data_IF_623607676484
#
_entry.id   IF_623607676484
#
_cell.length_a   1.000
_cell.length_b   1.000
_cell.length_c   1.000
_cell.angle_alpha   90.00
_cell.angle_beta   90.00
_cell.angle_gamma   90.00
#
_symmetry.space_group_name_H-M   'P 1'
#
loop_
_entity.id
_entity.type
_entity.pdbx_description
1 polymer ?
#
# COMPACT_ATOMS: atom_id res chain seq x y z
N UNK A 1 10.53 4.29 7.20
CA UNK A 1 9.43 3.60 7.09
C UNK A 1 9.80 2.31 6.01
N UNK A 2 9.94 2.46 5.27
CA UNK A 2 9.57 1.29 4.46
C UNK A 2 10.76 -0.06 4.48
N UNK A 3 11.80 0.29 4.32
CA UNK A 3 12.79 -0.39 4.33
C UNK A 3 12.72 -1.43 5.93
N UNK A 4 12.48 -0.85 6.84
CA UNK A 4 12.34 -1.09 8.20
C UNK A 4 10.76 -1.90 8.40
N UNK A 5 9.74 -1.71 7.96
CA UNK A 5 8.89 -2.57 7.46
C UNK A 5 9.12 -3.87 6.53
N UNK A 6 9.91 -3.70 5.54
CA UNK A 6 10.42 -4.85 4.85
C UNK A 6 11.15 -5.58 5.63
N UNK A 7 12.22 -5.29 6.68
CA UNK A 7 12.98 -6.29 7.80
C UNK A 7 12.32 -6.54 8.95
N UNK A 8 11.09 -5.86 8.78
CA UNK A 8 9.96 -6.29 10.05
C UNK A 8 10.95 -5.70 11.32
N UNK A 9 11.33 -4.20 10.84
CA UNK A 9 11.81 -3.62 12.35
C UNK A 9 10.61 -2.99 12.60
N UNK A 10 9.62 -3.09 11.70
CA UNK A 10 8.42 -2.02 11.61
C UNK A 10 7.11 -2.29 11.62
N UNK A 11 6.02 -2.69 12.49
CA UNK A 11 4.74 -3.23 12.39
C UNK A 11 4.06 -2.20 11.16
N UNK A 12 3.26 -2.86 10.36
CA UNK A 12 1.90 -1.48 9.18
C UNK A 12 1.27 -0.53 10.62
N UNK A 13 1.10 -1.08 11.61
CA UNK A 13 0.47 0.20 12.47
C UNK A 13 1.45 1.21 12.52
N UNK A 14 2.68 1.09 13.19
CA UNK A 14 3.46 1.64 13.67
C UNK A 14 4.55 2.55 12.40
N UNK A 15 3.97 2.20 11.54
CA UNK A 15 4.29 3.08 9.82
C UNK A 15 2.99 3.84 9.53
N UNK A 16 2.02 3.06 9.92
CA UNK A 16 0.45 4.64 10.01
C UNK A 16 0.35 5.43 10.73
N UNK A 17 0.81 5.21 12.28
CA UNK A 17 1.39 5.98 13.29
C UNK A 17 1.98 7.53 12.83
N UNK A 18 3.72 7.09 12.26
CA UNK A 18 4.51 8.09 11.60
C UNK A 18 3.75 8.38 10.72
N UNK A 19 3.24 8.05 10.08
CA UNK A 19 2.31 8.74 8.87
C UNK A 19 1.49 9.78 9.14
N UNK A 20 0.58 9.45 9.83
CA UNK A 20 -0.38 10.31 10.92
C UNK A 20 -0.07 11.17 12.03
N UNK A 21 0.67 11.65 12.19
CA UNK A 21 1.47 12.12 13.20
C UNK A 21 2.80 12.93 12.37
N UNK A 22 3.02 12.98 11.11
CA UNK A 22 3.30 14.55 10.70
C UNK A 22 2.89 15.76 10.39
N UNK A 23 3.14 16.60 10.45
CA UNK A 23 2.30 17.55 9.80
C UNK A 23 2.99 17.91 8.44
N UNK A 24 1.89 17.68 7.29
CA UNK A 24 2.27 17.91 6.07
C UNK A 24 1.03 18.58 5.50
N UNK A 25 1.81 19.28 4.03
CA UNK A 25 -0.09 19.58 3.04
C UNK A 25 -0.60 18.72 2.58
N UNK A 26 -1.73 18.91 2.08
CA UNK A 26 -2.68 17.43 1.86
C UNK A 26 -2.03 16.79 0.92
N UNK A 27 -1.65 17.18 -0.43
CA UNK A 27 -1.25 16.80 -1.43
C UNK A 27 -0.06 15.83 -0.45
N UNK A 28 1.45 15.82 -0.22
CA UNK A 28 2.31 15.31 0.41
C UNK A 28 1.37 14.22 1.66
N UNK A 29 0.46 14.45 2.61
CA UNK A 29 -0.51 13.39 3.00
C UNK A 29 -0.87 11.94 2.62
N UNK A 30 -1.73 12.62 1.07
CA UNK A 30 -1.94 11.62 0.65
C UNK A 30 -1.20 11.17 -0.32
N UNK A 31 0.07 11.42 -0.56
CA UNK A 31 1.48 10.98 -1.32
C UNK A 31 2.27 10.12 0.21
N UNK A 32 2.46 10.33 0.91
CA UNK A 32 2.71 9.33 2.19
C UNK A 32 1.52 7.98 2.36
N UNK A 33 0.35 8.56 2.58
CA UNK A 33 -0.62 7.72 2.70
C UNK A 33 -0.61 6.54 1.58
N UNK A 34 -0.83 7.00 0.36
CA UNK A 34 -0.85 5.70 -0.72
C UNK A 34 0.38 4.81 -0.93
N UNK A 35 1.48 5.23 -0.60
CA UNK A 35 2.65 4.67 -0.95
C UNK A 35 3.15 4.09 0.64
N UNK A 36 2.40 4.44 1.90
CA UNK A 36 2.26 3.67 3.33
C UNK A 36 1.07 2.20 2.67
N UNK A 37 0.12 2.61 2.25
CA UNK A 37 -0.66 1.02 2.13
C UNK A 37 -0.12 0.61 1.14
N UNK A 38 0.58 0.83 -0.45
CA UNK A 38 0.42 -0.06 -1.22
C UNK A 38 1.92 -0.77 -0.64
N UNK A 39 2.85 0.06 0.26
CA UNK A 39 4.32 -0.96 1.10
C UNK A 39 3.73 -2.09 1.84
N UNK A 40 2.44 -1.49 2.73
CA UNK A 40 2.33 -2.78 3.43
C UNK A 40 1.26 -3.61 2.96
N UNK A 41 0.31 -3.38 2.09
CA UNK A 41 0.02 -4.34 1.21
C UNK A 41 0.65 -5.51 0.65
N UNK A 42 1.79 -5.03 0.27
CA UNK A 42 3.04 -5.63 -0.81
C UNK A 42 3.90 -6.64 0.16
N UNK A 43 4.27 -6.28 0.98
CA UNK A 43 4.85 -6.83 2.11
C UNK A 43 3.98 -8.18 3.04
N UNK A 44 2.59 -7.63 2.83
CA UNK A 44 1.93 -8.34 3.50
C UNK A 44 1.55 -9.30 2.75
N UNK A 45 1.41 -9.42 1.28
CA UNK A 45 1.53 -10.53 0.86
C UNK A 45 2.18 -11.58 0.52
N UNK A 46 3.48 -10.89 0.12
CA UNK A 46 4.61 -11.63 0.39
C UNK A 46 4.62 -12.74 1.62
N UNK A 47 3.83 -12.56 2.84
CA UNK A 47 4.76 -12.85 4.00
C UNK A 47 3.54 -13.66 4.03
N UNK A 48 2.40 -13.85 3.35
CA UNK A 48 1.31 -15.15 3.23
C UNK A 48 -0.25 -14.52 4.27
N UNK A 49 0.11 -13.32 4.52
CA UNK A 49 -0.81 -12.55 5.33
C UNK A 49 -2.38 -11.20 4.28
N UNK A 50 -3.00 -12.83 3.59
CA UNK A 50 -3.91 -11.94 2.41
C UNK A 50 -4.97 -11.04 2.74
N UNK A 51 -5.12 -11.56 4.41
CA UNK A 51 -6.22 -10.20 5.25
C UNK A 51 -5.83 -8.54 5.09
N UNK A 52 -4.71 -8.50 5.66
CA UNK A 52 -3.58 -7.16 5.67
C UNK A 52 -3.60 -7.01 4.08
N UNK A 53 -3.07 -7.74 3.29
CA UNK A 53 -2.44 -7.25 2.40
C UNK A 53 -3.78 -6.74 1.09
N UNK A 54 -4.84 -7.97 1.35
CA UNK A 54 -5.94 -7.62 0.51
C UNK A 54 -6.37 -5.64 1.84
N UNK A 55 -6.81 -5.56 2.69
CA UNK A 55 -7.19 -4.17 3.36
C UNK A 55 -6.12 -2.86 2.83
N UNK A 56 -4.83 -2.93 2.92
CA UNK A 56 -4.21 -1.89 2.48
C UNK A 56 -3.92 -2.06 1.12
N UNK A 57 -3.80 -2.94 0.59
CA UNK A 57 -3.88 -2.53 -1.04
C UNK A 57 -5.50 -2.04 -1.59
N UNK A 58 -6.09 -2.48 -1.35
CA UNK A 58 -7.25 -1.59 -1.24
C UNK A 58 -7.43 0.05 -1.14
N UNK A 59 -6.96 0.37 0.32
CA UNK A 59 -7.09 1.65 0.39
C UNK A 59 -6.10 2.40 -0.24
N UNK A 60 -4.89 2.00 -0.94
CA UNK A 60 -4.11 2.29 -1.85
C UNK A 60 -4.66 2.86 -3.05
N UNK A 61 -5.53 1.30 -3.58
CA UNK A 61 -6.28 1.51 -5.06
C UNK A 61 -7.12 2.80 -5.07
N UNK A 62 -8.05 3.05 -3.73
CA UNK A 62 -8.91 4.13 -3.59
C UNK A 62 -8.79 5.41 -3.71
N UNK A 63 -6.89 5.67 -3.24
CA UNK A 63 -5.97 7.18 -3.45
C UNK A 63 -6.46 7.51 -4.81
N UNK A 64 -6.94 8.84 -5.13
CA UNK A 64 -6.49 9.31 -6.03
C UNK A 64 -5.60 10.17 -7.00
N UNK A 65 -4.80 10.14 -6.10
CA UNK A 65 -3.54 11.57 -5.87
C UNK A 65 -2.09 10.80 -6.88
N UNK A 66 -2.41 9.29 -6.75
CA UNK A 66 -1.19 8.52 -7.95
C UNK A 66 -1.62 8.81 -8.94
N UNK A 67 -2.93 8.76 -9.56
CA UNK A 67 -3.17 8.65 -10.95
C UNK A 67 -2.84 10.28 -11.88
N UNK A 68 -3.20 11.32 -10.61
CA UNK A 68 -3.04 13.02 -11.32
C UNK A 68 -1.10 13.04 -11.10
N UNK A 69 -0.52 12.68 -10.18
CA UNK A 69 0.77 13.19 -9.83
C UNK A 69 1.81 12.81 -11.28
N UNK A 70 1.49 11.76 -12.16
CA UNK A 70 2.17 11.90 -13.28
C UNK A 70 3.41 10.35 -13.03
N UNK A 71 3.97 10.00 -13.84
CA UNK A 71 5.26 9.13 -14.09
C UNK A 71 4.91 7.72 -12.98
N UNK A 72 5.55 7.75 -12.03
CA UNK A 72 5.84 6.53 -11.10
C UNK A 72 4.83 6.56 -10.50
N UNK A 73 4.31 7.21 -9.44
CA UNK A 73 3.11 7.01 -8.76
C UNK A 73 1.82 6.46 -9.25
N UNK A 74 1.74 6.61 -11.04
CA UNK A 74 0.43 5.90 -11.64
C UNK A 74 1.27 4.68 -11.84
N UNK A 75 1.96 3.87 -12.16
CA UNK A 75 2.70 2.99 -12.52
C UNK A 75 2.79 2.11 -11.31
N UNK A 76 2.98 2.47 -10.06
CA UNK A 76 2.55 1.88 -8.56
C UNK A 76 1.21 1.74 -8.21
N UNK A 77 0.86 2.67 -8.79
CA UNK A 77 -1.15 2.45 -8.59
C UNK A 77 -1.68 1.28 -9.45
N UNK A 78 -1.13 1.42 -10.51
CA UNK A 78 -1.25 0.25 -11.23
C UNK A 78 -0.90 -1.18 -10.75
N UNK A 79 0.56 -1.98 -10.33
CA UNK A 79 0.90 -2.95 -9.62
C UNK A 79 -0.31 -2.74 -8.64
N UNK A 80 -0.16 -2.21 -7.55
CA UNK A 80 -1.23 -1.90 -6.41
C UNK A 80 -2.90 -2.58 -6.76
N UNK A 81 -3.33 -2.28 -7.70
CA UNK A 81 -4.61 -2.84 -8.56
C UNK A 81 -4.42 -3.98 -9.02
N UNK A 82 -3.54 -4.66 -9.47
CA UNK A 82 -3.13 -5.98 -10.00
C UNK A 82 -2.71 -6.66 -9.26
N UNK A 83 -2.04 -6.42 -7.98
CA UNK A 83 -2.17 -7.25 -6.66
C UNK A 83 -3.15 -7.56 -6.78
N UNK A 84 -4.27 -6.54 -5.59
CA UNK A 84 -5.59 -6.81 -5.40
C UNK A 84 -6.63 -7.49 -5.83
N UNK A 85 -6.39 -7.39 -7.43
CA UNK A 85 -7.24 -8.14 -8.27
C UNK A 85 -7.19 -9.72 -8.10
N UNK A 86 -5.69 -9.75 -8.32
CA UNK A 86 -5.24 -11.48 -7.97
C UNK A 86 -5.36 -11.79 -6.31
N UNK A 87 -5.80 -11.29 -5.71
CA UNK A 87 -5.97 -11.84 -4.16
C UNK A 87 -7.12 -11.51 -4.03
N UNK A 88 -7.78 -11.27 -4.98
CA UNK A 88 -10.08 -11.19 -4.73
C UNK A 88 -10.26 -12.79 -6.11
N UNK A 89 -9.33 -12.63 -6.84
CA UNK A 89 -9.34 -13.97 -7.64
C UNK A 89 -10.14 -15.42 -7.27
N UNK A 90 -10.88 -16.14 -7.73
CA UNK A 90 -11.13 -17.19 -6.94
C UNK A 90 -9.45 -18.47 -7.33
N UNK A 91 -9.62 -18.85 -6.39
CA UNK A 91 -8.51 -20.04 -6.34
C UNK A 91 -9.20 -21.38 -7.45
N UNK A 92 -8.65 -21.17 -8.60
CA UNK A 92 -8.83 -22.77 -9.72
C UNK A 92 -7.92 -23.49 -9.15
N UNK A 93 -8.46 -24.25 -8.86
CA UNK A 93 -7.55 -25.96 -8.42
C UNK A 93 -7.69 -26.39 -9.87
N UNK A 94 -6.46 -26.84 -10.41
CA UNK A 94 -6.25 -27.65 -11.24
C UNK A 94 -6.10 -28.55 -11.25
#
# INVERSE_FOLDING_TARGET
EVYKLFSGELTADQVMESINAGKRSEAEQQSCEFYAHLYIGLNAAINGDAEVAKKHLELAVKNDWPKTAGYGPRYMWHVGRVHLELLNRPKVEL
#
